data_IF_564676139034
#
_entry.id   IF_564676139034
#
_cell.length_a   1.000
_cell.length_b   1.000
_cell.length_c   1.000
_cell.angle_alpha   90.00
_cell.angle_beta   90.00
_cell.angle_gamma   90.00
#
_symmetry.space_group_name_H-M   'P 1'
#
loop_
_entity.id
_entity.type
_entity.pdbx_description
1 polymer ?
#
# COMPACT_ATOMS: atom_id res chain seq x y z
N UNK A 1 -8.62 6.65 -0.60
CA UNK A 1 -9.06 5.89 -0.21
C UNK A 1 -10.67 5.49 -0.17
N UNK A 2 -11.03 4.22 0.33
CA UNK A 2 -12.42 3.55 0.30
C UNK A 2 -12.79 4.00 1.02
N UNK A 3 -13.89 4.59 1.31
CA UNK A 3 -14.54 4.70 2.56
C UNK A 3 -15.13 3.09 3.13
N UNK A 4 -15.67 2.56 4.17
CA UNK A 4 -15.57 1.81 4.82
C UNK A 4 -17.43 1.07 4.41
N UNK A 5 -18.13 2.21 4.05
CA UNK A 5 -19.49 2.40 3.89
C UNK A 5 -19.15 1.37 2.40
N UNK A 6 -18.61 1.67 1.56
CA UNK A 6 -18.62 1.74 0.15
C UNK A 6 -17.78 0.01 0.23
N UNK A 7 -17.08 -0.35 0.73
CA UNK A 7 -16.09 -1.70 1.44
C UNK A 7 -17.27 -3.03 2.11
N UNK A 8 -18.14 -2.35 2.81
CA UNK A 8 -19.47 -3.03 3.37
C UNK A 8 -20.80 -3.40 2.14
N UNK A 9 -20.93 -2.47 1.45
CA UNK A 9 -22.04 -2.37 0.22
C UNK A 9 -21.23 -3.37 -0.99
N UNK A 10 -20.63 -3.72 -0.87
CA UNK A 10 -19.27 -4.66 -2.05
C UNK A 10 -19.10 -5.82 -1.37
N UNK A 11 -19.54 -5.61 0.23
CA UNK A 11 -19.05 -7.06 0.79
C UNK A 11 -19.09 -8.50 0.28
N UNK A 12 -20.50 -8.37 0.00
CA UNK A 12 -21.69 -9.77 -0.28
C UNK A 12 -20.64 -10.42 -1.64
N UNK A 13 -20.98 -9.41 -2.34
CA UNK A 13 -20.36 -10.10 -4.39
C UNK A 13 -18.57 -10.33 -3.82
N UNK A 14 -17.93 -9.59 -3.13
CA UNK A 14 -16.44 -9.81 -2.84
C UNK A 14 -16.24 -10.69 -1.99
N UNK A 15 -17.08 -11.50 -1.79
CA UNK A 15 -17.13 -12.80 -0.48
C UNK A 15 -17.53 -13.39 -1.68
N UNK A 16 -18.43 -13.61 -2.75
CA UNK A 16 -19.13 -14.74 -3.86
C UNK A 16 -17.70 -14.87 -4.52
N UNK A 17 -16.93 -13.60 -4.86
CA UNK A 17 -16.02 -13.33 -6.00
C UNK A 17 -14.65 -13.81 -5.26
N UNK A 18 -14.60 -14.24 -4.15
CA UNK A 18 -13.16 -14.57 -3.82
C UNK A 18 -13.12 -15.57 -2.02
N UNK A 19 -14.02 -16.66 -2.65
CA UNK A 19 -14.81 -17.66 -1.38
C UNK A 19 -13.16 -18.48 -0.86
N UNK A 20 -12.25 -18.65 -1.55
CA UNK A 20 -11.14 -19.17 -1.62
C UNK A 20 -10.05 -18.77 -1.30
N UNK A 21 -9.72 -17.41 -1.43
CA UNK A 21 -8.40 -16.68 -1.57
C UNK A 21 -7.64 -16.59 0.04
N UNK A 22 -8.29 -17.06 1.15
CA UNK A 22 -7.59 -17.14 2.45
C UNK A 22 -8.91 -17.94 3.46
N UNK A 23 -8.54 -19.06 3.75
CA UNK A 23 -9.11 -19.67 4.94
C UNK A 23 -9.43 -18.79 6.27
N UNK A 24 -8.94 -17.81 6.42
CA UNK A 24 -9.05 -16.95 7.53
C UNK A 24 -9.86 -16.12 7.57
N UNK A 25 -10.48 -15.22 6.41
CA UNK A 25 -11.48 -14.50 5.96
C UNK A 25 -13.00 -14.68 6.96
N UNK A 26 -13.47 -16.10 6.79
CA UNK A 26 -14.35 -15.88 8.09
C UNK A 26 -14.12 -14.91 8.97
N UNK A 27 -12.61 -15.04 9.90
CA UNK A 27 -12.93 -14.04 10.97
C UNK A 27 -12.66 -12.80 10.87
N UNK A 28 -12.31 -12.30 9.68
CA UNK A 28 -11.98 -11.42 9.14
C UNK A 28 -13.17 -11.15 9.20
N UNK A 29 -14.12 -11.66 8.50
CA UNK A 29 -15.40 -11.21 7.94
C UNK A 29 -16.42 -10.78 9.17
N UNK A 30 -16.46 -11.33 10.46
CA UNK A 30 -16.88 -11.35 11.47
C UNK A 30 -17.01 -9.76 12.33
N UNK A 31 -15.90 -9.23 11.95
CA UNK A 31 -15.43 -8.33 12.55
C UNK A 31 -15.90 -6.81 11.42
N UNK A 32 -17.09 -6.16 12.06
CA UNK A 32 -17.51 -4.99 11.07
C UNK A 32 -16.63 -3.85 11.39
N UNK A 33 -15.84 -3.27 10.23
CA UNK A 33 -14.98 -2.20 10.64
C UNK A 33 -16.20 -0.70 11.02
N UNK A 34 -15.66 -0.09 12.18
CA UNK A 34 -16.63 1.04 12.41
C UNK A 34 -16.32 2.61 11.26
N UNK A 35 -17.13 2.89 10.95
CA UNK A 35 -16.91 4.43 10.51
C UNK A 35 -16.22 5.34 11.21
N UNK A 36 -15.04 5.68 10.46
CA UNK A 36 -13.76 6.55 11.31
C UNK A 36 -14.75 8.10 11.35
N UNK A 37 -14.79 8.16 12.83
CA UNK A 37 -15.13 9.47 12.72
C UNK A 37 -13.99 10.33 13.03
N UNK A 38 -14.67 11.76 13.01
CA UNK A 38 -13.71 13.16 12.74
C UNK A 38 -13.10 13.20 11.52
N UNK A 39 -13.52 12.62 10.14
CA UNK A 39 -12.72 12.83 8.92
C UNK A 39 -13.43 14.00 8.10
N UNK A 40 -12.72 15.26 7.83
CA UNK A 40 -13.12 15.66 7.57
C UNK A 40 -13.75 15.43 5.78
N UNK A 41 -14.54 16.11 4.92
CA UNK A 41 -14.40 15.87 3.54
C UNK A 41 -13.61 17.18 2.79
N UNK A 42 -13.14 16.30 2.30
CA UNK A 42 -12.14 17.25 1.42
C UNK A 42 -12.68 17.36 -0.29
N UNK A 43 -12.22 18.29 -1.03
CA UNK A 43 -12.81 18.63 -2.32
C UNK A 43 -11.94 17.41 -3.29
N UNK A 44 -12.03 17.46 -4.31
CA UNK A 44 -11.54 17.09 -5.32
C UNK A 44 -10.49 17.23 -5.83
N UNK A 45 -10.27 18.99 -5.76
CA UNK A 45 -9.24 19.62 -5.52
C UNK A 45 -7.83 18.89 -4.82
N UNK A 46 -8.49 18.87 -3.92
CA UNK A 46 -6.95 18.23 -2.34
C UNK A 46 -6.78 17.17 -2.90
N UNK A 47 -7.17 16.43 -3.34
CA UNK A 47 -7.23 14.89 -3.41
C UNK A 47 -5.81 14.96 -4.58
N UNK A 48 -6.74 15.57 -6.30
CA UNK A 48 -5.70 15.84 -6.87
C UNK A 48 -4.11 16.29 -6.74
N UNK A 49 -4.13 16.76 -5.70
CA UNK A 49 -3.08 17.30 -4.99
C UNK A 49 -2.08 16.28 -4.75
N UNK A 50 -2.27 15.32 -4.46
CA UNK A 50 -1.67 13.79 -4.02
C UNK A 50 -1.35 13.19 -5.29
N UNK A 51 0.19 13.17 -5.69
CA UNK A 51 0.22 12.46 -6.97
C UNK A 51 0.58 10.71 -6.42
N UNK A 52 -0.24 9.90 -7.40
CA UNK A 52 -0.16 8.38 -6.43
C UNK A 52 0.45 8.19 -8.09
N UNK A 53 1.07 7.15 -8.27
CA UNK A 53 1.65 6.63 -9.72
C UNK A 53 2.00 4.66 -9.19
N UNK A 54 2.02 3.98 -10.38
CA UNK A 54 2.09 2.83 -10.01
C UNK A 54 3.43 2.54 -10.44
N UNK A 55 4.03 1.41 -9.83
CA UNK A 55 5.50 0.92 -9.48
C UNK A 55 5.68 -0.04 -9.54
N UNK A 56 6.90 -0.58 -9.40
CA UNK A 56 7.02 -2.04 -9.44
C UNK A 56 8.15 -2.07 -8.40
N UNK A 57 8.51 -3.26 -7.57
CA UNK A 57 9.55 -3.23 -6.36
C UNK A 57 10.37 -3.85 -7.11
N UNK A 58 11.55 -3.30 -7.17
CA UNK A 58 12.44 -3.91 -7.96
C UNK A 58 13.92 -4.86 -7.12
N UNK A 59 14.08 -4.48 -6.01
CA UNK A 59 14.99 -4.72 -4.79
C UNK A 59 14.41 -4.27 -3.75
N UNK A 60 14.57 -5.19 -2.68
CA UNK A 60 13.45 -5.00 -1.17
C UNK A 60 15.09 -5.83 -0.35
N UNK A 61 15.14 -5.01 0.96
CA UNK A 61 16.35 -5.70 1.69
C UNK A 61 15.90 -5.42 3.08
N UNK A 62 16.11 -5.72 4.34
CA UNK A 62 15.73 -5.31 5.37
C UNK A 62 16.98 -4.38 6.31
N UNK A 63 16.41 -3.57 6.95
CA UNK A 63 17.54 -2.46 7.63
C UNK A 63 18.07 -3.09 9.09
N UNK A 64 19.24 -3.37 8.95
CA UNK A 64 19.43 -3.77 10.32
C UNK A 64 19.58 -3.47 11.57
N UNK A 65 19.38 -2.14 11.36
CA UNK A 65 19.95 -0.82 12.53
C UNK A 65 17.84 -0.83 13.00
N UNK A 66 16.71 -1.36 12.17
CA UNK A 66 15.60 -0.98 12.23
C UNK A 66 14.90 -2.36 11.74
N UNK A 67 14.21 -3.07 12.97
CA UNK A 67 13.57 -4.57 12.72
C UNK A 67 12.45 -4.41 12.05
N UNK A 68 11.44 -3.11 12.15
CA UNK A 68 10.82 -3.12 11.43
C UNK A 68 10.45 -2.21 10.16
N UNK A 69 11.59 -2.07 9.23
CA UNK A 69 11.87 -1.25 8.00
C UNK A 69 12.14 -1.84 7.49
N UNK A 70 11.84 -1.85 6.02
CA UNK A 70 11.96 -2.76 4.67
C UNK A 70 12.62 -1.67 3.91
N UNK A 71 13.77 -1.30 3.34
CA UNK A 71 13.87 -0.88 1.98
C UNK A 71 13.72 -1.37 0.79
N UNK A 72 13.07 -0.71 -0.15
CA UNK A 72 12.81 -0.83 -1.00
C UNK A 72 13.12 -0.02 -2.03
N UNK A 73 13.82 -1.04 -3.82
CA UNK A 73 13.93 -0.09 -4.33
C UNK A 73 13.40 0.06 -5.60
N UNK A 74 12.51 0.65 -5.97
CA UNK A 74 10.99 0.75 -6.89
C UNK A 74 11.29 1.26 -7.93
N UNK A 75 10.74 1.18 -9.18
CA UNK A 75 11.13 1.83 -10.45
C UNK A 75 9.42 2.00 -11.08
N UNK A 76 9.23 3.46 -11.19
CA UNK A 76 8.14 4.08 -11.83
C UNK A 76 8.17 4.42 -13.25
N UNK A 77 9.13 3.43 -13.72
CA UNK A 77 8.84 3.31 -15.44
C UNK A 77 9.95 4.85 -15.77
N UNK A 78 10.19 5.91 -15.40
CA UNK A 78 10.60 6.89 -15.80
C UNK A 78 11.87 7.24 -14.72
N UNK A 79 12.33 6.45 -13.57
CA UNK A 79 12.61 6.66 -12.71
C UNK A 79 13.05 5.76 -11.61
N UNK A 80 14.10 5.45 -10.88
CA UNK A 80 13.78 4.61 -9.75
C UNK A 80 13.89 5.32 -8.58
N UNK A 81 13.42 5.29 -7.52
CA UNK A 81 13.36 5.68 -6.32
C UNK A 81 13.28 4.72 -5.22
N UNK A 82 14.34 5.06 -4.03
CA UNK A 82 14.48 4.66 -2.53
C UNK A 82 13.20 4.78 -1.35
N UNK A 83 12.56 3.71 -1.09
CA UNK A 83 11.17 4.32 -0.22
C UNK A 83 11.30 2.85 0.70
N UNK A 84 11.53 3.08 2.00
CA UNK A 84 11.75 2.80 3.27
C UNK A 84 10.08 2.89 3.97
N UNK A 85 9.56 1.43 4.03
CA UNK A 85 8.42 1.49 5.07
C UNK A 85 8.23 0.47 5.72
N UNK A 86 7.41 0.73 6.86
CA UNK A 86 7.15 -0.17 8.29
C UNK A 86 6.94 -1.26 7.62
N UNK A 87 6.99 -2.59 7.01
CA UNK A 87 6.38 -3.51 6.56
C UNK A 87 7.00 -4.82 7.40
N UNK A 88 8.39 -5.02 7.78
CA UNK A 88 9.14 -5.89 8.16
C UNK A 88 8.63 -7.05 8.66
N UNK A 89 7.67 -6.47 9.29
CA UNK A 89 6.89 -7.94 10.22
C UNK A 89 5.88 -9.04 9.49
N UNK A 90 5.92 -8.29 8.34
CA UNK A 90 4.70 -8.41 7.57
C UNK A 90 4.82 -9.16 6.20
N UNK A 91 6.27 -8.92 5.79
CA UNK A 91 6.73 -9.62 4.58
C UNK A 91 7.85 -9.70 4.67
N UNK A 92 8.10 -10.86 3.84
CA UNK A 92 9.77 -11.16 3.64
C UNK A 92 10.50 -10.25 2.15
N UNK A 93 11.27 -9.74 2.01
CA UNK A 93 12.03 -9.06 1.13
C UNK A 93 11.54 -9.74 -0.31
N UNK A 94 12.00 -10.61 -0.21
CA UNK A 94 11.80 -12.28 -1.10
C UNK A 94 10.42 -11.75 -2.01
N UNK A 95 9.30 -11.87 -0.88
CA UNK A 95 7.75 -12.32 -1.50
C UNK A 95 7.66 -11.13 -1.92
N UNK A 96 8.62 -9.45 -1.87
CA UNK A 96 8.01 -8.20 -2.53
C UNK A 96 8.61 -8.20 -3.62
N UNK A 97 9.81 -8.57 -4.19
CA UNK A 97 10.41 -8.29 -5.74
C UNK A 97 9.39 -8.73 -6.37
N UNK A 98 9.36 -8.08 -7.77
CA UNK A 98 8.46 -8.02 -8.90
C UNK A 98 7.30 -7.38 -8.50
N UNK A 99 6.63 -7.37 -7.61
CA UNK A 99 5.48 -6.77 -7.16
C UNK A 99 4.99 -5.31 -7.66
N UNK A 100 4.12 -5.00 -8.16
CA UNK A 100 3.47 -4.13 -8.77
C UNK A 100 2.97 -3.23 -7.54
N UNK A 101 2.85 -2.31 -7.24
CA UNK A 101 2.40 -1.27 -5.96
C UNK A 101 1.96 0.24 -6.69
N UNK A 102 1.00 1.07 -5.19
CA UNK A 102 1.13 2.26 -5.62
C UNK A 102 2.27 3.42 -4.31
N UNK A 103 2.72 4.46 -5.27
CA UNK A 103 3.63 4.90 -4.10
C UNK A 103 3.03 6.77 -4.38
N UNK A 104 2.69 6.92 -3.39
CA UNK A 104 2.77 8.36 -3.56
C UNK A 104 3.93 9.41 -3.56
N UNK A 105 4.01 9.72 -4.85
CA UNK A 105 5.05 10.28 -5.49
C UNK A 105 5.30 11.84 -5.27
N UNK A 106 4.70 12.23 -4.65
CA UNK A 106 5.37 13.75 -4.51
C UNK A 106 5.19 14.46 -3.34
N UNK A 107 5.39 13.35 -2.20
CA UNK A 107 5.60 13.51 -0.97
C UNK A 107 7.45 14.20 -0.54
N UNK A 108 7.60 15.31 0.51
CA UNK A 108 8.96 15.36 0.40
C UNK A 108 9.47 13.75 1.25
N UNK A 109 10.91 14.29 0.65
CA UNK A 109 11.96 13.51 1.39
C UNK A 109 11.88 12.84 2.53
N UNK A 110 11.89 11.55 3.47
CA UNK A 110 11.96 11.57 5.01
C UNK A 110 13.12 10.83 5.28
N UNK A 111 13.83 11.08 6.51
CA UNK A 111 14.58 10.33 6.72
C UNK A 111 14.21 9.22 8.13
N UNK A 112 14.39 7.97 7.44
CA UNK A 112 13.88 6.62 8.82
C UNK A 112 15.15 6.18 8.96
N UNK A 113 15.45 6.26 10.57
CA UNK A 113 16.31 5.74 10.88
C UNK A 113 17.84 5.85 9.64
N UNK A 114 17.95 7.02 9.51
CA UNK A 114 19.49 7.17 8.77
C UNK A 114 19.30 6.98 7.36
N UNK A 115 17.73 6.51 6.92
CA UNK A 115 17.78 6.12 5.43
C UNK A 115 16.50 7.04 4.74
N UNK A 116 16.87 7.86 3.64
CA UNK A 116 16.69 8.63 3.04
C UNK A 116 15.08 7.61 2.52
N UNK A 117 13.70 8.12 2.37
CA UNK A 117 12.44 7.19 1.84
C UNK A 117 12.46 8.76 0.94
N UNK A 118 11.86 8.56 -0.34
CA UNK A 118 11.12 9.32 -1.24
C UNK A 118 10.28 9.00 -1.68
N UNK A 119 9.40 8.60 -1.25
CA UNK A 119 7.59 8.42 -1.01
C UNK A 119 7.33 7.55 -0.19
N UNK A 120 6.05 7.01 -0.47
CA UNK A 120 5.17 6.53 0.77
C UNK A 120 4.60 5.09 -0.41
N UNK A 121 4.29 3.98 0.31
CA UNK A 121 3.61 2.98 -0.45
C UNK A 121 2.30 2.99 0.16
N UNK A 122 1.13 2.63 -0.48
CA UNK A 122 -0.12 2.10 0.17
C UNK A 122 -0.01 1.08 0.72
N UNK A 123 -0.94 0.89 1.75
CA UNK A 123 -0.68 -0.54 2.77
C UNK A 123 -2.49 -0.31 3.38
N UNK A 124 -3.00 -1.05 3.64
CA UNK A 124 -4.11 -1.37 4.66
C UNK A 124 -3.98 -1.90 6.30
N UNK A 125 -4.52 -1.62 7.13
CA UNK A 125 -4.46 -2.35 8.42
C UNK A 125 -3.19 -1.76 9.24
N UNK A 126 -3.67 -1.91 10.35
CA UNK A 126 -2.41 -1.53 11.54
C UNK A 126 -2.06 -2.18 12.16
N UNK A 127 -2.66 -3.15 13.13
CA UNK A 127 -2.31 -4.28 13.20
C UNK A 127 -1.56 -5.62 12.83
N UNK A 128 -2.39 -5.84 11.78
CA UNK A 128 -1.96 -6.24 10.49
C UNK A 128 -1.91 -5.59 9.26
N UNK A 129 -1.10 -5.30 8.91
CA UNK A 129 -0.54 -4.73 7.17
C UNK A 129 -1.13 -5.26 6.07
N UNK A 130 -1.17 -5.06 5.25
CA UNK A 130 -0.95 -5.52 3.55
C UNK A 130 -1.16 -4.57 2.68
N UNK A 131 -0.21 -4.63 1.84
CA UNK A 131 0.33 -3.82 1.00
C UNK A 131 -0.70 -4.06 -0.35
N UNK A 132 -0.81 -2.61 -0.67
CA UNK A 132 -1.97 -2.60 -1.95
C UNK A 132 -0.98 -3.23 -3.18
N UNK A 133 -1.12 -4.25 -3.86
CA UNK A 133 -1.31 -5.03 -4.49
C UNK A 133 -1.86 -4.50 -5.72
N UNK A 134 -0.97 -4.18 -7.20
CA UNK A 134 -1.58 -4.04 -8.38
C UNK A 134 -1.48 -5.43 -9.08
N UNK A 135 -2.53 -5.29 -10.52
CA UNK A 135 -2.19 -6.76 -11.44
C UNK A 135 -0.94 -6.69 -11.92
N UNK A 136 -0.02 -7.29 -12.37
CA UNK A 136 0.77 -7.77 -13.02
C UNK A 136 1.20 -7.34 -13.70
N UNK A 137 -0.05 -7.29 -15.00
CA UNK A 137 -0.23 -6.74 -16.14
C UNK A 137 -0.02 -5.03 -16.01
N UNK A 138 -0.36 -4.45 -15.05
CA UNK A 138 -0.23 -2.85 -14.99
C UNK A 138 0.82 -2.09 -15.23
N UNK A 139 0.87 -1.32 -16.46
CA UNK A 139 1.94 -0.35 -16.51
C UNK A 139 2.37 0.43 -15.45
N UNK A 140 3.79 0.68 -15.86
CA UNK A 140 4.33 1.84 -15.01
C UNK A 140 4.33 3.00 -14.72
N UNK A 141 4.12 4.13 -13.70
CA UNK A 141 4.34 5.41 -13.62
C UNK A 141 3.28 6.25 -14.40
N UNK A 142 1.94 4.94 -14.32
CA UNK A 142 0.36 5.25 -14.56
C UNK A 142 0.23 5.96 -13.19
N UNK A 143 -0.42 7.15 -13.46
CA UNK A 143 -1.54 7.70 -12.88
C UNK A 143 -2.79 7.27 -12.06
N UNK A 144 -2.75 6.43 -10.54
CA UNK A 144 -3.80 6.55 -9.96
C UNK A 144 -4.45 7.58 -9.64
N UNK A 145 -6.14 7.09 -9.81
CA UNK A 145 -6.91 8.49 -9.27
C UNK A 145 -8.78 7.66 -9.17
#
# INVERSE_FOLDING_TARGET
MVSKTQIEKCSPARNQEYPNMHPNVNIAATHKPEKPEGCALIGIEDFMGVELRTAKIIACERVPKAKKLLKLQIDLGYEERQVVSGIAKFYEPEALIGKKIIVVANLKPATLCGIESNGMILASGEEEVRVVFLDPETPLGERVR
#
